data_IF_472931462027
#
_entry.id   IF_472931462027
#
_cell.length_a   1.000
_cell.length_b   1.000
_cell.length_c   1.000
_cell.angle_alpha   90.00
_cell.angle_beta   90.00
_cell.angle_gamma   90.00
#
_symmetry.space_group_name_H-M   'P 1'
#
loop_
_entity.id
_entity.type
_entity.pdbx_description
1 polymer ?
#
# COMPACT_ATOMS: atom_id res chain seq x y z
N UNK A 1 -4.31 5.65 1.40
CA UNK A 1 -4.82 4.43 1.11
C UNK A 1 -3.87 3.41 0.59
N UNK A 2 -4.45 2.10 1.37
CA UNK A 2 -3.33 1.17 1.44
C UNK A 2 -3.87 0.21 -0.34
N UNK A 3 -2.74 -0.11 -1.22
CA UNK A 3 -2.96 -0.48 -2.27
C UNK A 3 -2.07 -2.05 -3.00
N UNK A 4 -1.49 -2.44 -1.52
CA UNK A 4 -0.93 -3.80 -1.65
C UNK A 4 -0.57 -4.45 0.10
N UNK A 5 0.10 -5.85 -0.03
CA UNK A 5 0.40 -6.23 1.10
C UNK A 5 2.01 -6.39 0.90
N UNK A 6 3.04 -6.05 1.64
CA UNK A 6 4.21 -5.83 2.06
C UNK A 6 4.68 -7.29 2.50
N UNK A 7 5.71 -7.82 1.60
CA UNK A 7 6.62 -8.75 2.08
C UNK A 7 6.54 -9.18 3.18
N UNK A 8 7.02 -7.80 4.01
CA UNK A 8 8.12 -7.65 5.16
C UNK A 8 6.58 -7.15 5.90
N UNK A 9 6.41 -7.52 7.25
CA UNK A 9 5.71 -6.93 8.72
C UNK A 9 6.15 -5.36 8.86
N UNK A 10 6.69 -4.55 8.09
CA UNK A 10 6.68 -3.32 8.60
C UNK A 10 6.16 -2.25 7.12
N UNK A 11 5.01 -1.21 7.83
CA UNK A 11 4.71 -0.24 6.74
C UNK A 11 5.30 -0.01 6.12
N UNK A 12 5.03 0.09 4.53
CA UNK A 12 5.82 0.92 3.39
C UNK A 12 4.98 2.31 2.68
N UNK A 13 5.25 3.44 2.77
CA UNK A 13 4.78 4.18 1.47
C UNK A 13 5.36 4.49 0.48
N UNK A 14 4.64 4.50 -0.18
CA UNK A 14 5.09 4.31 -2.00
C UNK A 14 4.39 5.49 -3.02
N UNK A 15 4.70 5.50 -4.16
CA UNK A 15 4.08 6.65 -5.00
C UNK A 15 3.82 5.40 -5.64
N UNK A 16 2.69 4.93 -6.21
CA UNK A 16 2.26 4.41 -7.40
C UNK A 16 1.66 5.10 -9.21
N UNK A 17 1.81 6.76 -8.67
CA UNK A 17 1.79 7.25 -9.59
C UNK A 17 2.87 7.20 -10.80
N UNK A 18 4.17 7.76 -10.09
CA UNK A 18 5.55 8.00 -10.71
C UNK A 18 6.51 6.93 -10.58
N UNK A 19 7.01 6.46 -11.73
CA UNK A 19 7.67 5.27 -11.45
C UNK A 19 9.49 5.59 -10.68
N UNK A 20 9.94 5.45 -10.08
CA UNK A 20 11.32 5.83 -10.01
C UNK A 20 11.85 5.53 -10.94
N UNK A 21 13.15 6.60 -11.67
CA UNK A 21 14.30 6.38 -12.31
C UNK A 21 15.12 5.05 -11.69
N UNK A 22 15.01 4.40 -12.18
CA UNK A 22 16.07 2.46 -12.08
C UNK A 22 17.84 3.60 -12.55
N UNK A 23 18.52 4.22 -11.88
CA UNK A 23 19.86 4.91 -12.21
C UNK A 23 20.82 3.41 -12.39
N UNK A 24 19.93 1.88 -11.39
CA UNK A 24 21.39 1.07 -11.07
C UNK A 24 20.64 -0.04 -12.24
N UNK A 25 19.92 0.42 -13.23
CA UNK A 25 20.14 -0.90 -14.41
C UNK A 25 21.09 -0.62 -15.78
N UNK A 26 22.38 -1.84 -14.92
CA UNK A 26 23.56 -1.98 -15.87
C UNK A 26 22.36 -2.49 -17.24
N UNK A 27 22.64 -1.85 -18.43
CA UNK A 27 22.13 -1.92 -19.74
C UNK A 27 22.90 -3.00 -20.56
N UNK A 28 22.63 -4.31 -19.99
CA UNK A 28 22.71 -5.25 -21.00
C UNK A 28 21.05 -6.08 -21.53
N UNK A 29 20.52 -5.19 -22.22
CA UNK A 29 19.50 -5.97 -23.36
C UNK A 29 18.60 -6.60 -22.64
N UNK A 30 17.36 -5.82 -22.64
CA UNK A 30 15.75 -6.54 -22.97
C UNK A 30 15.21 -5.60 -22.46
N UNK A 31 14.34 -5.14 -23.34
CA UNK A 31 13.52 -4.37 -23.45
C UNK A 31 12.09 -5.10 -22.69
N UNK A 32 12.54 -5.63 -21.49
CA UNK A 32 11.12 -6.11 -20.96
C UNK A 32 10.28 -5.74 -20.77
N UNK A 33 9.26 -5.78 -21.66
CA UNK A 33 7.71 -5.25 -21.69
C UNK A 33 7.15 -5.92 -19.84
N UNK A 34 6.57 -4.63 -19.21
CA UNK A 34 6.57 -4.93 -18.11
C UNK A 34 5.13 -5.76 -17.92
N UNK A 35 5.47 -6.36 -17.59
CA UNK A 35 4.19 -7.73 -17.13
C UNK A 35 3.77 -7.49 -15.53
N UNK A 36 2.62 -7.31 -15.76
CA UNK A 36 1.87 -6.61 -14.17
C UNK A 36 0.50 -8.01 -13.82
N UNK A 37 1.32 -8.58 -12.24
CA UNK A 37 0.72 -9.32 -11.58
C UNK A 37 -0.94 -9.37 -11.30
N UNK A 38 -1.97 -10.39 -11.67
CA UNK A 38 -3.22 -9.71 -11.63
C UNK A 38 -3.55 -9.02 -10.33
N UNK A 39 -4.26 -7.96 -9.60
CA UNK A 39 -4.15 -7.79 -8.51
C UNK A 39 -5.49 -8.37 -7.44
N UNK A 40 -5.45 -8.39 -6.32
CA UNK A 40 -5.85 -9.46 -5.28
C UNK A 40 -7.38 -8.63 -5.26
N UNK A 41 -8.20 -9.27 -5.45
CA UNK A 41 -9.29 -8.51 -5.07
C UNK A 41 -10.02 -8.97 -4.25
N UNK A 42 -10.44 -8.45 -2.87
CA UNK A 42 -10.85 -8.94 -1.23
C UNK A 42 -12.35 -8.84 -1.35
N UNK A 43 -12.82 -9.42 -1.18
CA UNK A 43 -14.59 -9.78 -0.60
C UNK A 43 -14.60 -8.91 0.51
N UNK A 44 -15.91 -8.35 1.02
CA UNK A 44 -16.23 -7.14 2.13
C UNK A 44 -15.23 -7.98 3.60
N UNK A 45 -15.89 -9.50 3.76
CA UNK A 45 -15.56 -10.34 5.08
C UNK A 45 -13.98 -10.58 4.86
N UNK A 46 -13.01 -10.61 3.60
CA UNK A 46 -11.56 -10.78 3.55
C UNK A 46 -11.03 -9.05 4.38
N UNK A 47 -11.90 -8.00 3.16
CA UNK A 47 -11.27 -7.10 3.84
C UNK A 47 -11.41 -6.92 5.29
N UNK A 48 -12.55 -6.91 5.84
CA UNK A 48 -12.76 -7.02 7.27
C UNK A 48 -11.37 -7.92 8.12
N UNK A 49 -11.30 -9.04 7.56
CA UNK A 49 -10.46 -9.63 8.59
C UNK A 49 -8.96 -9.20 8.41
N UNK A 50 -8.92 -9.03 7.54
CA UNK A 50 -7.37 -8.03 6.75
C UNK A 50 -6.92 -6.79 7.87
N UNK A 51 -7.72 -6.21 8.12
CA UNK A 51 -7.80 -4.72 8.74
C UNK A 51 -6.98 -4.86 9.82
N UNK A 52 -6.10 -4.14 10.04
CA UNK A 52 -5.57 -3.39 11.78
C UNK A 52 -5.96 -2.52 12.67
N UNK A 53 -5.51 -2.43 13.67
CA UNK A 53 -6.12 -1.30 14.37
C UNK A 53 -6.35 0.44 14.38
N UNK A 54 -5.25 0.43 13.47
CA UNK A 54 -4.76 1.59 13.02
C UNK A 54 -5.30 1.58 11.52
N UNK A 55 -5.90 1.10 10.77
CA UNK A 55 -6.70 0.93 9.65
C UNK A 55 -8.18 1.08 9.67
N UNK A 56 -8.95 1.55 8.12
CA UNK A 56 -10.23 1.35 8.09
C UNK A 56 -10.23 0.82 6.74
N UNK A 57 -11.85 0.44 6.81
CA UNK A 57 -12.32 -0.47 5.47
C UNK A 57 -12.99 0.57 4.82
N UNK A 58 -12.96 1.72 3.73
CA UNK A 58 -14.17 2.36 3.06
C UNK A 58 -15.16 1.41 2.67
N UNK A 59 -16.65 1.76 2.74
CA UNK A 59 -17.19 0.75 2.06
C UNK A 59 -18.14 2.08 1.20
N UNK A 60 -18.37 1.63 0.03
CA UNK A 60 -18.85 2.36 -0.83
C UNK A 60 -20.27 1.23 -1.62
N UNK A 61 -20.94 1.59 -2.22
CA UNK A 61 -21.98 0.77 -3.09
C UNK A 61 -21.23 0.16 -4.01
N UNK A 62 -20.02 0.46 -4.74
CA UNK A 62 -19.30 -0.20 -6.13
C UNK A 62 -18.13 -0.18 -5.41
N UNK A 63 -17.52 -0.30 -4.03
CA UNK A 63 -16.41 -0.38 -4.30
C UNK A 63 -15.74 -0.56 -2.67
N UNK A 64 -14.82 -1.20 -2.36
CA UNK A 64 -14.64 -1.50 -0.75
C UNK A 64 -12.74 -1.15 -1.15
N UNK A 65 -12.52 -0.05 -0.38
CA UNK A 65 -10.97 0.09 -0.17
C UNK A 65 -10.72 0.08 1.03
N UNK A 66 -9.41 -0.02 1.61
CA UNK A 66 -8.60 -0.04 2.78
C UNK A 66 -7.64 1.20 2.89
N UNK A 67 -7.42 1.85 3.81
CA UNK A 67 -6.72 2.82 3.95
C UNK A 67 -6.41 2.82 5.61
N UNK A 68 -5.34 3.74 6.18
CA UNK A 68 -4.43 3.86 7.77
C UNK A 68 -5.92 5.13 7.79
N UNK A 69 -5.80 4.50 9.09
CA UNK A 69 -6.95 6.15 10.05
C UNK A 69 -6.67 7.50 9.93
N UNK A 70 -5.14 7.57 9.78
CA UNK A 70 -4.25 8.65 9.64
C UNK A 70 -3.38 8.58 8.31
N UNK A 71 -3.97 9.82 7.69
CA UNK A 71 -3.54 9.99 5.75
C UNK A 71 -2.38 9.81 5.73
N UNK A 72 -1.78 11.04 6.40
CA UNK A 72 -0.26 11.39 6.54
C UNK A 72 0.65 10.47 6.71
N UNK A 73 1.84 10.52 6.77
CA UNK A 73 2.87 9.92 6.60
C UNK A 73 3.38 10.18 8.73
N UNK A 74 3.26 11.48 8.23
CA UNK A 74 4.29 12.62 9.47
C UNK A 74 3.41 12.32 10.67
N UNK A 75 1.69 12.19 10.34
CA UNK A 75 1.03 12.20 11.69
C UNK A 75 1.29 10.88 12.09
N UNK A 76 1.00 9.55 11.14
CA UNK A 76 1.64 8.21 11.74
C UNK A 76 2.82 8.11 12.32
N UNK A 77 3.64 8.55 11.88
CA UNK A 77 4.59 8.98 12.44
C UNK A 77 4.41 10.00 14.03
N UNK A 78 4.21 10.67 14.18
CA UNK A 78 3.42 11.44 15.52
C UNK A 78 2.99 10.66 16.58
N UNK A 79 1.96 9.99 15.83
CA UNK A 79 1.02 8.85 16.86
C UNK A 79 1.70 7.72 17.57
N UNK A 80 2.64 7.20 16.77
CA UNK A 80 3.23 6.33 17.36
C UNK A 80 4.59 6.71 17.95
N UNK A 81 4.92 8.01 18.28
CA UNK A 81 5.82 8.31 19.48
C UNK A 81 5.03 8.34 20.80
N UNK A 82 5.35 7.30 21.32
CA UNK A 82 4.53 7.53 23.26
C UNK A 82 5.28 8.90 24.00
N UNK A 83 3.87 9.31 24.07
CA UNK A 83 4.71 10.51 25.80
C UNK A 83 5.47 9.91 26.29
N UNK A 84 7.05 10.24 26.82
CA UNK A 84 7.63 9.97 27.94
C UNK A 84 7.17 10.45 29.18
#
# INVERSE_FOLDING_TARGET
MVIGIHSRDNDLVVNPLKGKQLTNVRASGTDEAINLTPPIRMSLEQALEFIGEDELLEVTPKSLRVRKKLLLEHERKSASRKPK
#
